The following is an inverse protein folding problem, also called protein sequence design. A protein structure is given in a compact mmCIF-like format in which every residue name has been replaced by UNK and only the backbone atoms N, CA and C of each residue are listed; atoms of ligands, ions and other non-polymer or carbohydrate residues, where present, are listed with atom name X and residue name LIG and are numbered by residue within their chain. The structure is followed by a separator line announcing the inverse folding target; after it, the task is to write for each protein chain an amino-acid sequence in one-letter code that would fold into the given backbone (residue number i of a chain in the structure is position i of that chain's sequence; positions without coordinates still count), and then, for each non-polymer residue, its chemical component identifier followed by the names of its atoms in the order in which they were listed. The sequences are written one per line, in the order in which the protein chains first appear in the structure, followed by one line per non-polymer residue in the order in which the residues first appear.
data_IF_693100107571
#
_entry.id   IF_693100107571
#
_cell.length_a   1.000
_cell.length_b   1.000
_cell.length_c   1.000
_cell.angle_alpha   90.00
_cell.angle_beta   90.00
_cell.angle_gamma   90.00
#
_symmetry.space_group_name_H-M   'P 1'
#
loop_
_entity.id
_entity.type
_entity.pdbx_description
1 polymer ?
#
# COMPACT_ATOMS: atom_id res chain seq x y z
N UNK A 1 38.18 29.37 29.50
CA UNK A 1 36.83 28.11 30.68
C UNK A 1 35.86 28.79 29.94
N UNK A 2 35.22 29.32 29.53
CA UNK A 2 33.80 29.21 29.17
C UNK A 2 33.40 29.02 27.88
N UNK A 3 34.02 29.60 27.02
CA UNK A 3 34.53 29.09 25.57
C UNK A 3 34.37 27.48 25.37
N UNK A 4 35.09 26.88 26.05
CA UNK A 4 35.34 25.01 25.55
C UNK A 4 34.03 24.67 26.32
N UNK A 5 33.51 25.41 27.09
CA UNK A 5 32.14 24.27 27.53
C UNK A 5 30.84 24.41 26.89
N UNK A 6 31.17 26.06 26.05
CA UNK A 6 29.81 25.71 25.23
C UNK A 6 30.11 25.06 23.67
N UNK A 7 31.11 24.30 23.07
CA UNK A 7 31.62 23.60 22.76
C UNK A 7 31.23 22.31 22.22
N UNK A 8 31.15 21.97 24.25
CA UNK A 8 31.25 20.38 24.43
C UNK A 8 29.40 20.28 24.59
N UNK A 9 28.91 21.41 24.88
CA UNK A 9 27.18 21.40 24.66
C UNK A 9 26.45 21.01 23.83
N UNK A 10 27.22 22.19 22.83
CA UNK A 10 26.46 22.45 21.29
C UNK A 10 26.88 21.15 20.54
N UNK A 11 28.40 20.10 20.95
CA UNK A 11 28.20 18.63 20.47
C UNK A 11 27.10 17.93 21.06
N UNK A 12 27.25 17.73 22.02
CA UNK A 12 26.23 16.82 23.01
C UNK A 12 24.92 17.22 22.58
N UNK A 13 24.50 18.30 21.72
CA UNK A 13 23.21 18.33 21.45
C UNK A 13 23.31 17.74 20.09
N UNK A 14 23.76 17.96 19.14
CA UNK A 14 23.71 17.37 17.71
C UNK A 14 23.89 15.82 17.95
N UNK A 15 24.35 15.28 18.61
CA UNK A 15 24.04 13.88 18.83
C UNK A 15 23.21 13.33 19.17
N UNK A 16 21.92 14.00 19.29
CA UNK A 16 20.61 13.86 20.12
C UNK A 16 19.35 13.54 18.42
N UNK A 17 19.73 14.19 17.56
CA UNK A 17 19.01 14.18 16.69
C UNK A 17 19.41 12.67 15.45
N UNK A 18 19.26 11.65 16.37
CA UNK A 18 18.73 10.24 15.63
C UNK A 18 17.53 10.28 14.55
N UNK A 19 17.89 10.75 13.47
CA UNK A 19 16.84 10.58 12.68
C UNK A 19 16.66 8.98 12.53
N UNK A 20 15.48 8.56 12.88
CA UNK A 20 14.67 7.23 12.54
C UNK A 20 14.57 7.07 11.46
N UNK A 21 15.51 6.44 10.53
CA UNK A 21 15.29 6.22 9.29
C UNK A 21 14.50 4.46 8.76
N UNK A 22 14.40 4.48 8.42
CA UNK A 22 13.66 2.86 7.61
C UNK A 22 15.51 2.61 7.55
N UNK A 23 15.47 1.01 7.63
CA UNK A 23 16.72 0.00 7.75
C UNK A 23 16.59 -1.20 7.15
N UNK A 24 17.73 -1.30 6.43
CA UNK A 24 17.48 -2.68 5.66
C UNK A 24 17.84 -3.92 5.89
N UNK A 25 16.53 -4.72 6.29
CA UNK A 25 16.62 -6.30 6.95
C UNK A 25 17.06 -7.32 6.37
N UNK A 26 16.98 -7.01 4.84
CA UNK A 26 17.45 -8.12 4.21
C UNK A 26 17.93 -7.08 2.67
N UNK A 27 18.52 -7.63 1.95
CA UNK A 27 19.53 -7.10 0.43
C UNK A 27 18.10 -6.62 -0.06
N UNK A 28 17.64 -5.41 -0.71
CA UNK A 28 17.09 -4.18 -0.89
C UNK A 28 15.54 -4.87 -0.58
N UNK A 29 15.30 -5.01 0.76
CA UNK A 29 14.20 -4.72 1.54
C UNK A 29 14.16 -3.75 2.84
N UNK A 30 13.59 -2.69 3.07
CA UNK A 30 13.37 -1.72 3.81
C UNK A 30 12.42 -2.09 4.73
N UNK A 31 12.72 -1.75 6.07
CA UNK A 31 11.59 -2.24 7.24
C UNK A 31 11.59 -0.21 7.99
N UNK A 32 10.41 0.11 8.32
CA UNK A 32 10.16 1.34 9.07
C UNK A 32 10.22 0.43 10.62
N UNK A 33 10.79 1.68 11.34
CA UNK A 33 10.77 1.20 13.11
C UNK A 33 9.27 1.27 13.16
N UNK A 34 8.99 0.35 14.29
CA UNK A 34 7.90 0.42 14.83
C UNK A 34 8.16 1.32 15.65
N UNK A 35 8.42 2.48 16.42
CA UNK A 35 8.74 3.74 16.96
C UNK A 35 7.95 4.49 16.23
N UNK A 36 8.34 4.66 14.60
CA UNK A 36 7.49 5.43 13.53
C UNK A 36 5.42 5.68 14.16
N UNK A 37 5.40 4.25 14.51
CA UNK A 37 3.87 4.24 14.43
C UNK A 37 3.05 4.21 16.02
N UNK A 38 4.19 4.60 16.98
CA UNK A 38 3.90 5.18 18.25
C UNK A 38 2.58 5.83 18.24
N UNK A 39 1.96 6.19 19.42
CA UNK A 39 1.05 7.25 19.69
C UNK A 39 0.36 8.10 18.34
N UNK A 40 -0.70 6.74 17.67
CA UNK A 40 -1.07 7.61 16.40
C UNK A 40 -2.81 7.93 16.73
N UNK A 41 -3.25 9.36 16.71
CA UNK A 41 -4.51 9.08 17.03
C UNK A 41 -5.65 8.58 16.53
N UNK A 42 -6.47 7.69 17.36
CA UNK A 42 -7.58 6.79 17.07
C UNK A 42 -6.74 5.15 16.78
N UNK A 43 -5.42 5.29 16.73
CA UNK A 43 -5.01 3.60 16.46
C UNK A 43 -4.79 2.77 17.45
N UNK A 44 -5.47 2.08 18.28
CA UNK A 44 -5.19 1.59 19.58
C UNK A 44 -4.83 -0.18 19.48
N UNK A 45 -4.61 -0.31 17.91
CA UNK A 45 -5.39 -1.51 17.43
C UNK A 45 -3.24 -2.59 17.63
N UNK A 46 -3.84 -3.79 18.27
CA UNK A 46 -2.30 -4.72 17.99
C UNK A 46 -1.84 -4.72 16.57
N UNK A 47 -0.47 -4.84 16.63
CA UNK A 47 -0.06 -5.31 15.24
C UNK A 47 0.41 -6.78 15.07
N UNK A 48 -0.36 -7.03 14.41
CA UNK A 48 0.04 -9.00 13.84
C UNK A 48 1.08 -8.58 12.56
N UNK A 49 1.69 -9.80 12.33
CA UNK A 49 3.11 -10.14 11.27
C UNK A 49 2.94 -11.56 10.65
N UNK A 50 2.72 -12.06 9.63
CA UNK A 50 3.12 -12.68 8.58
C UNK A 50 3.88 -12.61 7.47
N UNK A 51 4.66 -13.95 7.54
CA UNK A 51 5.90 -13.66 6.17
C UNK A 51 5.43 -14.50 4.98
N UNK A 52 5.82 -13.59 4.03
CA UNK A 52 5.07 -13.87 2.78
C UNK A 52 6.52 -14.26 2.13
N UNK A 53 7.16 -14.82 1.28
CA UNK A 53 8.18 -14.48 0.14
C UNK A 53 9.41 -13.75 0.81
N UNK A 54 9.49 -14.05 2.27
CA UNK A 54 10.77 -13.39 3.41
C UNK A 54 10.36 -11.54 3.32
N UNK A 55 9.32 -11.69 2.98
CA UNK A 55 9.24 -10.20 3.45
C UNK A 55 8.05 -10.08 4.55
N UNK A 56 7.97 -9.40 5.86
CA UNK A 56 6.90 -9.33 6.96
C UNK A 56 5.61 -8.41 6.37
N UNK A 57 4.24 -9.30 6.51
CA UNK A 57 2.97 -8.06 5.82
C UNK A 57 2.65 -8.26 7.31
N UNK A 58 2.35 -6.69 7.75
CA UNK A 58 1.90 -6.16 8.22
C UNK A 58 0.17 -6.65 8.75
N UNK A 59 -0.90 -6.57 9.55
CA UNK A 59 -1.99 -6.79 9.30
C UNK A 59 -2.64 -6.31 10.47
N UNK A 60 -4.19 -5.73 10.51
CA UNK A 60 -4.82 -6.10 11.95
C UNK A 60 -5.60 -7.30 11.82
N UNK A 61 -6.41 -7.56 12.78
CA UNK A 61 -7.11 -8.90 13.29
C UNK A 61 -7.82 -8.11 14.47
N UNK A 62 -8.89 -7.73 14.18
CA UNK A 62 -9.66 -6.95 15.46
C UNK A 62 -10.71 -7.91 15.06
N UNK A 63 -11.74 -7.83 16.56
CA UNK A 63 -12.88 -8.69 16.58
C UNK A 63 -12.86 -10.34 17.59
N UNK A 64 -14.58 -10.73 17.56
CA UNK A 64 -14.33 -12.23 17.42
C UNK A 64 -13.56 -13.26 16.71
N UNK A 65 -12.48 -13.94 17.06
CA UNK A 65 -11.89 -14.99 16.06
C UNK A 65 -12.84 -16.09 15.02
N UNK A 66 -13.94 -16.18 15.93
CA UNK A 66 -15.00 -16.69 15.37
C UNK A 66 -16.06 -16.01 14.74
N UNK A 67 -16.06 -14.47 14.41
CA UNK A 67 -16.99 -13.81 13.44
C UNK A 67 -16.87 -13.73 12.07
N UNK A 68 -17.78 -13.34 11.67
CA UNK A 68 -17.88 -13.36 9.95
C UNK A 68 -16.57 -12.23 9.31
N UNK A 69 -15.66 -12.71 8.24
CA UNK A 69 -14.75 -12.49 8.15
C UNK A 69 -14.29 -11.14 7.50
N UNK A 70 -14.48 -9.89 7.86
CA UNK A 70 -14.27 -8.53 6.73
C UNK A 70 -13.11 -8.67 6.54
N UNK A 71 -12.36 -8.56 4.76
CA UNK A 71 -11.28 -8.16 4.57
C UNK A 71 -11.23 -6.90 3.72
N UNK A 72 -10.24 -6.12 4.71
CA UNK A 72 -10.14 -4.65 3.82
C UNK A 72 -8.94 -4.34 3.68
N UNK A 73 -9.37 -3.98 2.31
CA UNK A 73 -7.70 -3.06 1.55
C UNK A 73 -7.42 -2.12 1.47
N UNK A 74 -6.57 -1.09 1.90
CA UNK A 74 -6.37 0.26 1.34
C UNK A 74 -5.80 0.61 0.06
N UNK A 75 -5.82 1.53 -0.34
CA UNK A 75 -5.16 2.29 -1.80
C UNK A 75 -3.93 3.13 -1.49
N UNK A 76 -3.54 3.77 -2.35
CA UNK A 76 -1.95 4.53 -2.62
C UNK A 76 -2.79 6.16 -1.71
N UNK A 77 -2.42 6.84 -1.31
CA UNK A 77 -0.94 6.22 -0.48
C UNK A 77 -1.34 6.22 1.14
N UNK A 78 -2.43 5.22 1.41
CA UNK A 78 -2.89 4.55 2.86
C UNK A 78 -1.77 3.63 3.07
N UNK A 79 -2.34 3.06 3.96
CA UNK A 79 -2.00 2.03 4.75
C UNK A 79 -3.20 1.89 5.85
N UNK A 80 -3.50 0.42 6.43
CA UNK A 80 -4.41 -0.02 7.42
C UNK A 80 -4.95 1.55 8.62
N UNK A 81 -3.98 1.99 8.53
CA UNK A 81 -4.63 3.47 9.77
C UNK A 81 -6.35 4.53 8.73
N UNK A 82 -5.69 3.96 7.49
CA UNK A 82 -7.58 4.45 6.57
C UNK A 82 -8.29 3.99 7.11
N UNK A 83 -8.69 2.78 7.61
CA UNK A 83 -10.05 2.35 8.78
C UNK A 83 -10.31 2.08 9.94
N UNK A 84 -9.13 2.96 10.42
CA UNK A 84 -9.35 2.91 12.08
C UNK A 84 -10.68 3.63 13.07
N UNK A 85 -11.56 4.36 12.10
CA UNK A 85 -12.80 4.45 12.67
C UNK A 85 -14.23 3.44 11.97
N UNK A 86 -13.08 2.71 11.33
CA UNK A 86 -14.73 2.10 10.73
C UNK A 86 -14.70 0.52 10.92
N UNK A 87 -12.82 -0.03 11.58
CA UNK A 87 -12.80 -1.09 12.67
C UNK A 87 -13.86 -1.40 13.65
N UNK A 88 -13.95 -0.24 14.16
CA UNK A 88 -14.73 -0.27 15.83
C UNK A 88 -15.75 -0.51 15.73
N UNK A 89 -16.36 -0.09 14.35
CA UNK A 89 -17.95 -0.13 14.08
C UNK A 89 -17.96 -1.91 13.31
N UNK A 90 -16.94 -2.20 12.86
CA UNK A 90 -17.56 -3.31 12.48
C UNK A 90 -17.21 -4.90 13.29
N UNK A 91 -16.08 -4.46 14.34
CA UNK A 91 -16.25 -5.15 15.63
C UNK A 91 -16.92 -5.16 16.54
N UNK A 92 -17.61 -4.13 16.69
CA UNK A 92 -19.42 -3.94 17.53
C UNK A 92 -20.51 -4.69 17.08
N UNK A 93 -20.28 -4.55 15.67
CA UNK A 93 -21.22 -5.48 14.91
C UNK A 93 -20.78 -6.88 15.25
N UNK A 94 -19.97 -7.86 15.41
CA UNK A 94 -19.70 -9.26 15.83
C UNK A 94 -18.33 -9.06 14.67
N UNK A 95 -18.16 -8.10 13.59
CA UNK A 95 -17.47 -9.08 12.73
C UNK A 95 -15.67 -9.32 12.80
N UNK A 96 -15.26 -10.14 12.53
CA UNK A 96 -13.80 -10.36 12.63
C UNK A 96 -13.19 -9.48 11.43
N UNK A 97 -12.32 -8.13 11.79
CA UNK A 97 -11.66 -7.34 10.78
C UNK A 97 -10.11 -7.29 10.52
N UNK A 98 -9.74 -7.73 9.25
CA UNK A 98 -8.40 -8.22 8.43
C UNK A 98 -8.30 -7.15 8.03
N UNK A 99 -6.97 -6.12 8.25
CA UNK A 99 -6.61 -4.97 7.52
C UNK A 99 -5.27 -5.19 7.37
N UNK A 100 -4.53 -5.73 6.08
CA UNK A 100 -3.55 -5.45 5.98
C UNK A 100 -2.97 -4.73 5.38
N UNK A 101 -1.29 -4.09 5.81
CA UNK A 101 -0.51 -3.25 4.94
C UNK A 101 0.29 -4.12 3.70
N UNK A 102 -0.15 -3.15 2.53
CA UNK A 102 0.34 -3.51 1.44
C UNK A 102 1.61 -3.33 1.23
N UNK A 103 2.73 -4.28 0.75
CA UNK A 103 4.27 -4.14 0.33
C UNK A 103 4.18 -2.47 -0.19
N UNK A 104 5.04 -1.94 0.77
CA UNK A 104 5.54 -1.00 0.66
C UNK A 104 4.70 0.45 1.10
N UNK A 105 4.03 -0.09 2.11
CA UNK A 105 3.63 0.96 2.68
C UNK A 105 2.79 0.62 4.73
N UNK A 106 2.40 1.43 5.26
CA UNK A 106 2.60 1.20 6.91
C UNK A 106 3.65 0.54 7.33
N UNK A 107 3.37 -0.45 8.19
CA UNK A 107 3.86 -2.02 8.98
C UNK A 107 4.85 -2.65 8.29
N UNK A 108 4.36 -2.89 6.98
CA UNK A 108 5.21 -3.70 5.96
C UNK A 108 6.43 -3.29 5.70
N UNK A 109 7.02 -4.50 5.34
CA UNK A 109 8.40 -4.05 4.55
C UNK A 109 8.07 -3.68 3.15
N UNK A 110 9.25 -3.11 2.95
CA UNK A 110 9.72 -2.08 1.65
C UNK A 110 10.08 -2.70 0.83
N UNK A 111 9.82 -2.67 -0.53
CA UNK A 111 11.74 -2.68 -1.57
C UNK A 111 12.06 -1.56 -1.80
N UNK A 112 13.54 -1.30 -1.54
CA UNK A 112 14.34 -0.03 -2.08
C UNK A 112 14.28 0.00 -3.78
N UNK A 113 14.06 -1.11 -4.62
CA UNK A 113 13.72 -0.95 -6.21
C UNK A 113 12.51 -0.70 -6.47
N UNK A 114 11.79 0.56 -7.27
CA UNK A 114 10.37 0.19 -7.77
C UNK A 114 10.13 -0.60 -8.62
N UNK A 115 11.26 -1.58 -9.44
CA UNK A 115 10.86 -2.21 -10.44
C UNK A 115 10.55 -3.56 -9.63
N UNK A 116 10.63 -3.44 -8.28
CA UNK A 116 10.21 -4.89 -7.12
C UNK A 116 8.98 -4.76 -7.57
N UNK A 117 8.28 -3.96 -7.37
CA UNK A 117 6.74 -3.61 -7.12
C UNK A 117 6.14 -4.08 -8.74
N UNK A 118 4.58 -4.66 -8.43
CA UNK A 118 4.05 -4.81 -9.81
C UNK A 118 2.57 -5.45 -8.93
N UNK A 119 1.78 -5.29 -9.68
CA UNK A 119 0.39 -5.61 -9.72
C UNK A 119 0.36 -7.04 -9.23
N UNK A 120 0.58 -7.97 -10.19
CA UNK A 120 0.91 -9.01 -9.95
C UNK A 120 1.34 -9.45 -8.69
N UNK A 121 2.68 -8.91 -8.24
CA UNK A 121 3.05 -9.07 -7.23
C UNK A 121 2.05 -8.69 -5.69
N UNK A 122 1.62 -7.50 -5.68
CA UNK A 122 0.26 -7.41 -4.63
C UNK A 122 -0.43 -8.35 -4.57
N UNK A 123 -1.36 -8.96 -6.05
CA UNK A 123 -2.12 -9.83 -5.91
C UNK A 123 -2.19 -11.13 -5.43
N UNK A 124 -0.42 -11.55 -5.50
CA UNK A 124 -0.20 -12.73 -5.00
C UNK A 124 0.09 -12.53 -3.69
N UNK A 125 0.77 -11.98 -3.19
CA UNK A 125 0.83 -11.66 -1.58
C UNK A 125 -0.34 -11.47 -1.14
N UNK A 126 -1.64 -10.57 -1.59
CA UNK A 126 -2.81 -11.04 -1.03
C UNK A 126 -3.62 -12.14 -0.92
N UNK A 127 -3.29 -13.01 -1.93
CA UNK A 127 -3.58 -14.20 -2.46
C UNK A 127 -3.19 -15.27 -0.86
N UNK A 128 -1.87 -15.10 -0.71
CA UNK A 128 -0.98 -15.65 0.36
C UNK A 128 -1.37 -15.78 1.70
N UNK A 129 -1.82 -14.12 2.10
CA UNK A 129 -2.20 -13.89 3.02
C UNK A 129 -3.80 -14.45 3.44
N UNK A 130 -4.58 -14.30 2.43
CA UNK A 130 -5.80 -14.46 2.58
C UNK A 130 -5.70 -16.42 2.78
N UNK A 131 -4.85 -17.15 1.91
CA UNK A 131 -4.53 -18.56 2.02
C UNK A 131 -3.92 -18.51 3.74
N UNK A 132 -3.06 -18.29 4.08
CA UNK A 132 -2.11 -18.48 5.43
C UNK A 132 -3.09 -18.15 6.75
N UNK A 133 -4.14 -17.21 6.52
CA UNK A 133 -4.94 -16.91 7.41
C UNK A 133 -6.18 -18.17 7.61
N UNK A 134 -6.12 -18.60 6.78
CA UNK A 134 -7.47 -19.67 5.84
C UNK A 134 -8.65 -18.96 6.05
N UNK A 135 -8.74 -17.12 5.55
CA UNK A 135 -10.28 -16.44 5.44
C UNK A 135 -11.31 -17.45 4.92
N UNK A 136 -12.47 -17.58 5.25
CA UNK A 136 -13.87 -18.13 4.14
C UNK A 136 -14.78 -17.45 4.58
N UNK A 137 -15.84 -17.65 3.62
CA UNK A 137 -16.81 -16.88 3.45
C UNK A 137 -16.59 -15.22 3.58
N UNK A 138 -15.57 -14.65 3.06
CA UNK A 138 -15.39 -13.06 4.06
C UNK A 138 -16.11 -12.24 2.88
N UNK A 139 -16.23 -11.41 3.69
CA UNK A 139 -16.63 -10.04 2.95
C UNK A 139 -15.18 -9.14 2.54
N UNK A 140 -15.10 -8.76 1.44
CA UNK A 140 -14.11 -8.27 0.74
C UNK A 140 -14.64 -6.84 0.78
N UNK A 141 -13.67 -5.41 1.41
CA UNK A 141 -13.67 -4.10 0.95
C UNK A 141 -12.71 -3.95 0.15
N UNK A 142 -12.96 -2.94 -0.56
CA UNK A 142 -11.61 -2.37 -1.02
C UNK A 142 -11.66 -0.79 -1.99
N UNK A 143 -10.61 -0.21 -1.36
CA UNK A 143 -10.62 1.21 -1.42
C UNK A 143 -9.11 1.37 -2.58
N UNK A 144 -9.57 2.17 -3.54
CA UNK A 144 -8.22 2.87 -4.85
C UNK A 144 -7.46 1.49 -5.28
N UNK A 145 -6.44 1.57 -4.92
CA UNK A 145 -5.72 0.23 -5.51
C UNK A 145 -6.21 -0.74 -4.81
N UNK A 146 -6.18 -0.67 -3.14
CA UNK A 146 -7.15 -1.84 -3.10
C UNK A 146 -8.45 -2.57 -3.93
N UNK A 147 -9.23 -1.42 -3.84
CA UNK A 147 -9.87 -1.89 -4.82
C UNK A 147 -10.00 -3.01 -6.18
N UNK A 148 -8.43 -2.89 -6.48
CA UNK A 148 -8.12 -3.15 -7.93
C UNK A 148 -7.58 -4.57 -7.46
N UNK A 149 -6.67 -4.53 -6.83
CA UNK A 149 -6.10 -5.60 -6.42
C UNK A 149 -6.99 -6.86 -5.79
N UNK A 150 -7.67 -5.97 -4.55
CA UNK A 150 -8.64 -7.12 -3.96
C UNK A 150 -9.88 -7.70 -5.19
N UNK A 151 -10.28 -7.11 -5.93
CA UNK A 151 -11.14 -7.39 -7.16
C UNK A 151 -10.63 -8.73 -7.53
N UNK A 152 -9.33 -9.05 -8.04
CA UNK A 152 -8.77 -9.63 -8.58
C UNK A 152 -8.25 -11.00 -8.07
N UNK A 153 -7.99 -10.42 -6.61
CA UNK A 153 -7.77 -11.51 -5.78
C UNK A 153 -9.02 -12.39 -5.36
N UNK A 154 -10.38 -11.89 -5.14
CA UNK A 154 -11.75 -12.49 -5.20
C UNK A 154 -11.85 -13.06 -6.63
N UNK A 155 -11.42 -12.79 -7.42
CA UNK A 155 -11.93 -13.72 -8.46
C UNK A 155 -10.67 -14.87 -9.10
N UNK A 156 -9.72 -14.91 -8.47
CA UNK A 156 -9.05 -15.88 -9.07
C UNK A 156 -9.27 -16.64 -7.36
N UNK A 157 -9.61 -16.23 -6.01
CA UNK A 157 -10.60 -17.12 -4.87
C UNK A 157 -11.98 -17.05 -4.97
N UNK A 158 -12.47 -17.74 -5.34
CA UNK A 158 -14.13 -17.14 -5.14
C UNK A 158 -14.90 -17.83 -4.26
N UNK A 159 -14.34 -19.33 -3.80
CA UNK A 159 -14.51 -20.10 -2.39
C UNK A 159 -14.38 -18.93 -1.14
N UNK A 160 -13.33 -18.04 -1.48
CA UNK A 160 -13.23 -17.53 -0.07
C UNK A 160 -13.65 -16.20 0.14
N UNK A 161 -15.00 -16.10 -0.51
CA UNK A 161 -15.42 -14.66 -0.09
C UNK A 161 -16.68 -14.65 -0.53
N UNK A 162 -17.78 -14.86 0.28
CA UNK A 162 -18.94 -14.36 0.20
C UNK A 162 -19.80 -13.08 -0.40
N UNK A 163 -19.07 -11.62 0.05
CA UNK A 163 -19.33 -10.32 -0.53
C UNK A 163 -18.43 -9.50 -0.84
N UNK A 164 -18.72 -8.77 -2.21
CA UNK A 164 -18.11 -7.72 -2.62
C UNK A 164 -18.21 -6.80 -2.12
N UNK A 165 -17.76 -5.35 -1.65
CA UNK A 165 -18.15 -3.92 -1.13
C UNK A 165 -16.65 -3.27 -1.75
N UNK A 166 -16.89 -1.97 -2.77
CA UNK A 166 -16.07 -1.21 -3.68
C UNK A 166 -16.13 0.08 -2.90
N UNK A 167 -15.43 0.82 -2.80
CA UNK A 167 -15.40 1.91 -2.06
C UNK A 167 -14.70 3.10 -3.22
N UNK A 168 -14.51 3.95 -4.24
CA UNK A 168 -14.15 5.27 -4.69
C UNK A 168 -12.38 3.79 -5.02
N UNK A 169 -12.84 3.31 -6.13
CA UNK A 169 -12.00 2.40 -6.89
C UNK A 169 -11.86 2.75 -8.07
N UNK A 170 -11.25 1.85 -9.07
CA UNK A 170 -11.75 1.99 -10.80
C UNK A 170 -11.39 0.33 -11.32
N UNK A 171 -12.51 -0.18 -12.34
CA UNK A 171 -12.57 -1.44 -12.89
C UNK A 171 -11.31 -1.00 -14.27
N UNK A 172 -10.63 -1.98 -14.35
CA UNK A 172 -10.30 -1.22 -16.03
C UNK A 172 -11.25 -1.70 -16.82
N UNK A 173 -11.97 -0.54 -17.11
CA UNK A 173 -12.91 -1.17 -18.51
C UNK A 173 -12.12 -0.65 -19.65
N UNK A 174 -12.65 -1.87 -20.25
CA UNK A 174 -11.77 -1.54 -21.86
C UNK A 174 -11.83 -1.01 -23.25
N UNK A 175 -12.91 -0.24 -22.71
CA UNK A 175 -13.90 0.68 -23.70
C UNK A 175 -14.74 1.76 -23.67
N UNK A 176 -14.52 2.75 -23.81
CA UNK A 176 -15.73 3.61 -23.42
C UNK A 176 -15.61 4.96 -22.13
N UNK A 177 -16.69 5.63 -21.88
CA UNK A 177 -16.61 7.15 -21.02
C UNK A 177 -15.43 6.77 -19.58
N UNK A 178 -15.73 5.51 -18.86
CA UNK A 178 -14.62 4.64 -18.15
C UNK A 178 -13.20 5.18 -18.44
N UNK A 179 -12.71 4.77 -19.47
CA UNK A 179 -11.20 4.65 -19.93
C UNK A 179 -11.21 5.73 -20.20
N UNK A 180 -11.70 6.69 -21.44
CA UNK A 180 -11.34 8.00 -21.31
C UNK A 180 -11.26 8.75 -19.83
N UNK A 181 -12.10 8.60 -18.91
CA UNK A 181 -12.37 9.39 -17.94
C UNK A 181 -10.79 9.08 -17.05
N UNK A 182 -10.52 7.71 -16.40
CA UNK A 182 -9.28 7.19 -16.32
C UNK A 182 -7.97 7.83 -16.80
N UNK A 183 -7.81 7.64 -18.51
CA UNK A 183 -7.00 8.37 -19.33
C UNK A 183 -6.81 9.64 -19.00
N UNK A 184 -7.98 10.68 -18.87
CA UNK A 184 -7.39 12.01 -18.39
C UNK A 184 -7.53 11.95 -17.28
N UNK A 185 -7.70 11.21 -16.08
CA UNK A 185 -7.37 11.79 -14.99
C UNK A 185 -5.83 11.13 -14.59
N UNK A 186 -5.30 10.16 -15.41
CA UNK A 186 -3.80 10.27 -15.16
C UNK A 186 -3.57 11.29 -16.03
N UNK A 187 -3.30 11.08 -16.93
CA UNK A 187 -2.98 12.70 -17.65
C UNK A 187 -3.18 14.04 -16.67
N UNK A 188 -4.27 14.14 -16.00
CA UNK A 188 -3.91 15.60 -15.41
C UNK A 188 -2.85 15.01 -14.03
N UNK A 189 -2.87 13.77 -13.31
CA UNK A 189 -2.22 13.76 -12.50
C UNK A 189 -0.75 13.90 -13.19
N UNK A 190 0.04 13.02 -14.18
CA UNK A 190 0.95 13.35 -14.71
C UNK A 190 1.33 14.57 -15.04
N UNK A 191 0.78 15.71 -15.39
CA UNK A 191 0.91 17.21 -15.88
C UNK A 191 0.89 17.96 -14.28
N UNK A 192 0.55 17.43 -12.92
CA UNK A 192 0.42 18.32 -11.84
C UNK A 192 1.60 17.98 -10.93
N UNK A 193 2.45 16.48 -11.18
CA UNK A 193 3.78 15.99 -11.25
C UNK A 193 4.98 16.84 -11.45
N UNK A 194 4.81 16.74 -12.65
CA UNK A 194 5.90 17.42 -13.69
C UNK A 194 7.06 16.69 -14.15
N UNK A 195 7.16 15.58 -13.52
CA UNK A 195 8.44 14.60 -14.00
C UNK A 195 8.60 14.06 -14.85
N UNK A 196 7.34 13.64 -15.31
CA UNK A 196 6.70 12.40 -16.78
C UNK A 196 6.48 13.51 -17.96
N UNK A 197 6.57 13.75 -19.30
CA UNK A 197 5.95 14.19 -19.91
C UNK A 197 4.91 13.60 -20.70
N UNK A 198 3.84 13.85 -20.94
CA UNK A 198 2.70 13.13 -21.39
C UNK A 198 2.96 12.86 -22.68
N UNK A 199 4.01 12.80 -23.43
CA UNK A 199 3.96 12.17 -24.25
C UNK A 199 4.49 10.46 -24.35
N UNK A 200 5.34 10.87 -23.43
CA UNK A 200 6.09 9.58 -22.72
C UNK A 200 5.04 8.72 -21.99
N UNK A 201 4.30 9.18 -21.36
CA UNK A 201 2.81 8.36 -20.81
C UNK A 201 2.06 7.99 -22.37
N UNK A 202 1.92 8.72 -23.16
CA UNK A 202 0.99 8.74 -24.16
C UNK A 202 1.55 7.28 -24.93
N UNK A 203 3.20 7.17 -24.87
CA UNK A 203 3.77 6.41 -25.95
C UNK A 203 3.60 5.16 -24.76
N UNK A 204 3.62 5.18 -23.35
CA UNK A 204 3.82 4.06 -23.33
C UNK A 204 2.06 3.23 -22.75
N UNK A 205 1.39 4.14 -22.84
CA UNK A 205 -0.67 3.59 -22.94
C UNK A 205 -0.69 3.14 -24.12
N UNK A 206 -0.09 3.72 -25.70
CA UNK A 206 0.02 3.08 -26.90
C UNK A 206 0.57 1.91 -26.92
N UNK A 207 1.26 1.90 -26.22
CA UNK A 207 2.36 0.70 -26.06
C UNK A 207 1.55 -0.47 -25.43
N UNK A 208 0.57 -0.14 -24.96
CA UNK A 208 0.18 -1.37 -23.87
C UNK A 208 -1.22 -1.59 -24.41
N UNK A 209 -1.97 -0.54 -24.76
CA UNK A 209 -3.17 -0.94 -25.81
C UNK A 209 -2.57 -1.36 -27.48
N UNK A 210 -1.73 -1.56 -27.62
CA UNK A 210 -1.14 -2.16 -29.07
C UNK A 210 -0.89 -3.00 -28.81
N UNK A 211 -0.72 -3.75 -27.41
CA UNK A 211 -0.17 -5.38 -27.79
C UNK A 211 -1.93 -6.18 -28.20
N UNK A 212 -1.65 -7.08 -28.71
CA UNK A 212 -2.60 -8.17 -29.45
C UNK A 212 -3.91 -8.66 -28.12
N UNK A 213 -3.21 -8.46 -27.05
CA UNK A 213 -3.56 -8.59 -25.81
C UNK A 213 -3.62 -7.37 -25.09
N UNK A 214 -3.88 -5.97 -24.57
CA UNK A 214 -3.42 -5.62 -23.79
C UNK A 214 -4.01 -6.14 -22.29
N UNK A 215 -3.12 -6.62 -21.51
CA UNK A 215 -3.37 -6.80 -19.98
C UNK A 215 -3.70 -5.72 -19.68
N UNK A 216 -4.88 -5.11 -18.98
CA UNK A 216 -4.57 -4.10 -17.78
C UNK A 216 -3.57 -3.90 -16.76
N UNK A 217 -2.99 -5.17 -16.69
CA UNK A 217 -1.99 -5.57 -15.98
C UNK A 217 -0.51 -4.36 -16.25
N UNK A 218 -0.44 -4.12 -18.08
CA UNK A 218 0.89 -3.48 -18.48
C UNK A 218 0.47 -1.66 -17.93
N UNK A 219 -0.53 -1.41 -18.53
CA UNK A 219 -0.83 0.13 -17.46
C UNK A 219 -0.92 0.19 -16.65
N UNK A 220 -1.03 -0.76 -15.82
CA UNK A 220 -1.29 -1.00 -14.24
C UNK A 220 0.62 -1.35 -13.39
N UNK A 221 1.03 -1.86 -14.41
CA UNK A 221 2.38 -1.69 -13.79
C UNK A 221 3.24 -0.68 -14.15
N UNK A 222 3.21 0.41 -15.22
CA UNK A 222 3.36 1.49 -15.60
C UNK A 222 3.07 2.95 -14.10
N UNK A 223 1.95 2.48 -14.32
CA UNK A 223 1.11 3.22 -13.25
C UNK A 223 1.88 3.30 -11.83
N UNK A 224 2.12 1.64 -11.35
CA UNK A 224 2.78 1.61 -10.18
C UNK A 224 4.28 1.49 -10.06
N UNK A 225 4.46 1.46 -11.16
CA UNK A 225 5.95 1.98 -11.55
C UNK A 225 6.49 3.98 -11.28
N UNK A 226 5.42 4.06 -12.12
CA UNK A 226 5.17 5.93 -11.83
C UNK A 226 5.03 6.18 -10.26
N UNK A 227 4.39 5.85 -9.62
CA UNK A 227 3.83 6.11 -8.54
C UNK A 227 4.95 5.53 -7.53
N UNK A 228 5.41 4.31 -7.51
CA UNK A 228 6.82 4.77 -6.80
C UNK A 228 8.38 5.07 -7.16
N UNK A 229 8.12 5.47 -7.94
CA UNK A 229 8.82 6.57 -8.31
C UNK A 229 9.05 8.17 -7.77
N UNK A 230 7.37 8.64 -8.02
CA UNK A 230 6.90 9.81 -7.47
C UNK A 230 7.05 10.14 -5.95
N UNK A 231 6.67 8.70 -4.96
CA UNK A 231 6.95 8.76 -3.96
C UNK A 231 8.29 8.12 -3.58
N UNK A 232 9.19 7.86 -3.91
CA UNK A 232 10.75 6.60 -3.92
C UNK A 232 11.47 7.65 -4.86
N UNK A 233 11.39 8.50 -5.12
CA UNK A 233 12.72 9.40 -6.27
C UNK A 233 13.51 9.94 -5.07
N UNK A 234 15.00 9.06 -5.24
CA UNK A 234 15.78 9.89 -4.69
C UNK A 234 16.66 11.00 -4.09
N UNK A 235 15.63 11.78 -4.21
CA UNK A 235 15.33 13.27 -3.91
C UNK A 235 14.27 13.68 -2.73
N UNK A 236 13.46 12.88 -2.37
CA UNK A 236 12.34 12.70 -1.25
C UNK A 236 12.90 12.21 -0.19
N UNK A 237 12.93 13.08 0.78
CA UNK A 237 13.14 12.66 2.45
C UNK A 237 11.62 12.33 3.10
N UNK A 238 11.91 10.78 2.94
CA UNK A 238 10.45 10.18 3.14
C UNK A 238 10.09 10.05 4.67
N UNK A 239 10.89 11.17 5.04
CA UNK A 239 10.87 10.39 6.72
C UNK A 239 9.77 12.04 7.06
N UNK A 240 9.01 12.53 6.01
CA UNK A 240 7.91 13.62 6.40
C UNK A 240 6.34 12.40 5.14
N UNK A 241 6.30 11.90 5.12
CA UNK A 241 5.42 10.63 4.70
C UNK A 241 4.47 9.41 5.13
N UNK A 242 4.77 9.65 6.85
CA UNK A 242 4.34 8.65 7.39
C UNK A 242 3.51 8.72 8.32
#
# INVERSE_FOLDING_TARGET
MLAKISILIFLFFFNAISFIHAYEVSPGVLRTPDTQFENLEDYPFESNYIEIDGLRIHYLDEGPKDGDPIFLLHGLPTWSYLFRTMIPVLTDAGHRVIVPDLVGFGKSDKFISKYDYSYEFHINTMKALVGQLDLREATFFGQDWGGMIGLRVVAEMPDRFARVVVSNTGMAARDGITAWLFENFVKFMVWWNGEVTFEELKTAADKALMLEEPSPLEGMRMFSKWIAHSYYSDDMDVSGII
#
